data_IF_403638939835
#
_entry.id   IF_403638939835
#
_cell.length_a   1.000
_cell.length_b   1.000
_cell.length_c   1.000
_cell.angle_alpha   90.00
_cell.angle_beta   90.00
_cell.angle_gamma   90.00
#
_symmetry.space_group_name_H-M   'P 1'
#
loop_
_entity.id
_entity.type
_entity.pdbx_description
1 polymer ?
#
# COMPACT_ATOMS: atom_id res chain seq x y z
N UNK A 1 -73.31 14.36 -27.76
CA UNK A 1 -72.12 14.92 -28.56
C UNK A 1 -71.30 15.51 -28.29
N UNK A 2 -69.98 15.94 -28.67
CA UNK A 2 -69.40 16.06 -28.10
C UNK A 2 -68.74 17.48 -27.81
N UNK A 3 -67.67 18.27 -26.94
CA UNK A 3 -66.69 18.94 -27.06
C UNK A 3 -67.14 20.24 -25.99
N UNK A 4 -66.65 21.39 -24.96
CA UNK A 4 -66.33 21.37 -24.07
C UNK A 4 -66.54 22.98 -23.70
N UNK A 5 -66.07 23.30 -22.30
CA UNK A 5 -65.77 24.58 -22.17
C UNK A 5 -65.22 25.25 -20.69
N UNK A 6 -64.11 26.00 -20.56
CA UNK A 6 -63.45 25.74 -19.27
C UNK A 6 -63.84 26.54 -18.44
N UNK A 7 -63.82 26.52 -16.82
CA UNK A 7 -63.02 28.05 -16.30
C UNK A 7 -62.15 27.73 -14.77
N UNK A 8 -60.79 28.44 -15.22
CA UNK A 8 -59.73 28.44 -13.89
C UNK A 8 -60.60 29.83 -13.18
N UNK A 9 -60.12 29.06 -11.30
CA UNK A 9 -59.91 29.82 -10.54
C UNK A 9 -58.71 29.14 -9.36
N UNK A 10 -58.17 30.41 -9.02
CA UNK A 10 -56.66 30.11 -7.95
C UNK A 10 -57.62 30.27 -7.00
N UNK A 11 -56.58 30.02 -5.81
CA UNK A 11 -57.16 29.40 -4.23
C UNK A 11 -55.56 29.67 -3.92
N UNK A 12 -55.12 31.07 -3.11
CA UNK A 12 -53.65 31.86 -2.81
C UNK A 12 -53.44 30.64 -1.31
N UNK A 13 -52.18 31.03 -1.47
CA UNK A 13 -51.13 30.54 -0.09
C UNK A 13 -51.20 31.93 0.93
N UNK A 14 -51.09 31.25 2.62
CA UNK A 14 -50.51 32.57 3.24
C UNK A 14 -49.53 32.12 4.14
N UNK A 15 -48.78 32.66 4.34
CA UNK A 15 -46.86 33.10 5.22
C UNK A 15 -46.79 32.23 6.18
N UNK A 16 -45.76 31.92 6.05
CA UNK A 16 -44.54 31.75 6.88
C UNK A 16 -44.65 32.30 8.81
N UNK A 17 -44.84 31.62 9.45
CA UNK A 17 -44.35 32.43 10.78
C UNK A 17 -44.21 31.35 12.41
N UNK A 18 -43.22 30.93 12.72
CA UNK A 18 -42.75 30.86 14.20
C UNK A 18 -42.89 29.88 14.83
N UNK A 19 -42.22 28.62 14.60
CA UNK A 19 -42.73 27.59 15.74
C UNK A 19 -41.11 27.69 16.30
N UNK A 20 -40.12 28.81 16.65
CA UNK A 20 -39.14 28.92 18.02
C UNK A 20 -39.89 27.72 18.99
N UNK A 21 -39.66 26.83 19.49
CA UNK A 21 -38.65 26.29 21.19
C UNK A 21 -38.81 24.88 21.32
N UNK A 22 -37.35 24.77 21.41
CA UNK A 22 -37.28 23.04 21.95
C UNK A 22 -37.40 22.03 21.53
N UNK A 23 -36.16 21.66 20.79
CA UNK A 23 -35.72 20.75 21.28
C UNK A 23 -34.01 20.55 21.33
N UNK A 24 -33.42 21.00 22.37
CA UNK A 24 -31.68 20.89 22.55
C UNK A 24 -31.59 19.79 23.34
N UNK A 25 -31.30 18.97 22.61
CA UNK A 25 -30.79 17.21 23.64
C UNK A 25 -29.80 16.78 22.89
N UNK A 26 -29.01 16.84 23.33
CA UNK A 26 -27.67 16.42 23.42
C UNK A 26 -27.26 15.22 22.78
N UNK A 27 -26.46 15.40 21.23
CA UNK A 27 -26.04 14.02 20.93
C UNK A 27 -24.28 14.48 20.39
N UNK A 28 -23.86 14.77 22.03
CA UNK A 28 -23.00 14.60 22.01
C UNK A 28 -22.60 13.24 21.48
N UNK A 29 -22.58 12.36 20.64
CA UNK A 29 -22.12 11.78 19.73
C UNK A 29 -20.36 11.62 19.63
N UNK A 30 -19.81 10.76 20.63
CA UNK A 30 -18.71 10.27 20.78
C UNK A 30 -17.63 10.55 19.27
N UNK A 31 -17.31 11.69 18.77
CA UNK A 31 -16.18 11.30 18.29
C UNK A 31 -15.15 10.33 18.58
N UNK A 32 -15.20 9.38 18.69
CA UNK A 32 -14.25 8.03 18.96
C UNK A 32 -13.28 8.49 17.67
N UNK A 33 -12.63 9.76 17.76
CA UNK A 33 -11.46 9.68 16.78
C UNK A 33 -10.71 8.17 17.30
N UNK A 34 -10.72 7.29 15.96
CA UNK A 34 -10.13 6.40 16.02
C UNK A 34 -8.58 6.71 15.69
N UNK A 35 -8.02 6.77 16.84
CA UNK A 35 -6.37 6.74 16.84
C UNK A 35 -5.97 5.47 16.27
N UNK A 36 -5.63 5.74 14.76
CA UNK A 36 -5.33 5.01 13.80
C UNK A 36 -3.53 5.05 14.00
N UNK A 37 -3.49 4.18 15.17
CA UNK A 37 -2.22 3.54 15.46
C UNK A 37 -1.35 3.30 14.27
N UNK A 38 -0.11 4.13 14.06
CA UNK A 38 0.42 4.05 12.93
C UNK A 38 0.57 2.34 12.91
N UNK A 39 0.02 2.06 11.62
CA UNK A 39 0.20 -0.07 11.53
C UNK A 39 1.71 0.39 10.87
N UNK A 40 2.68 -0.52 11.53
CA UNK A 40 4.04 -0.42 11.31
C UNK A 40 4.17 -1.68 10.91
N UNK A 41 3.63 -1.97 9.75
CA UNK A 41 3.68 -3.25 8.66
C UNK A 41 2.75 -2.66 7.43
N UNK A 42 3.05 -3.43 6.53
CA UNK A 42 2.25 -3.54 5.10
C UNK A 42 2.30 -4.80 4.21
N UNK A 43 1.43 -4.99 3.82
CA UNK A 43 1.10 -6.39 2.75
C UNK A 43 1.15 -5.99 1.58
N UNK A 44 1.89 -6.25 1.16
CA UNK A 44 2.19 -6.29 -0.76
C UNK A 44 2.04 -8.10 -1.33
N UNK A 45 1.16 -7.20 -2.31
CA UNK A 45 0.69 -8.61 -3.03
C UNK A 45 1.55 -9.01 -4.58
N UNK A 46 2.30 -10.16 -4.29
CA UNK A 46 2.91 -9.82 -6.18
C UNK A 46 2.29 -10.91 -7.13
N UNK A 47 2.19 -10.63 -8.31
CA UNK A 47 1.61 -11.72 -8.83
C UNK A 47 2.07 -11.89 -10.53
N UNK A 48 1.21 -12.78 -10.40
CA UNK A 48 1.99 -13.68 -12.21
C UNK A 48 2.38 -12.81 -13.63
N UNK A 49 1.79 -11.60 -13.27
CA UNK A 49 2.05 -10.76 -14.35
C UNK A 49 2.96 -9.40 -14.00
N UNK A 50 3.90 -9.71 -13.12
CA UNK A 50 5.11 -9.43 -12.92
C UNK A 50 4.88 -7.54 -12.09
N UNK A 51 3.64 -7.68 -11.24
CA UNK A 51 3.62 -6.65 -10.46
C UNK A 51 3.29 -6.81 -8.97
N UNK A 52 3.60 -5.70 -8.22
CA UNK A 52 3.23 -5.54 -6.81
C UNK A 52 2.26 -4.96 -6.80
N UNK A 53 1.12 -4.56 -5.79
CA UNK A 53 -0.34 -4.38 -5.67
C UNK A 53 0.12 -2.63 -5.64
N UNK A 54 1.11 -2.29 -4.90
CA UNK A 54 1.48 -1.20 -4.79
C UNK A 54 3.04 -0.21 -5.03
N UNK A 55 3.35 0.84 -5.45
CA UNK A 55 4.26 1.29 -6.30
C UNK A 55 4.76 2.41 -5.02
N UNK A 56 3.94 2.29 -3.44
CA UNK A 56 4.61 3.29 -2.68
C UNK A 56 4.14 2.41 -1.21
N UNK A 57 4.97 2.69 -0.22
CA UNK A 57 5.05 2.07 1.20
C UNK A 57 5.61 3.29 2.19
N UNK A 58 4.27 4.19 2.89
CA UNK A 58 4.67 5.51 3.84
C UNK A 58 5.19 4.27 4.95
N UNK A 59 5.90 4.78 5.69
CA UNK A 59 6.68 4.23 6.98
C UNK A 59 6.67 5.10 7.97
N UNK A 60 5.92 5.36 9.30
CA UNK A 60 5.41 6.28 10.09
C UNK A 60 7.23 6.28 11.33
N UNK A 61 7.51 7.70 11.07
CA UNK A 61 9.03 7.66 11.93
C UNK A 61 8.50 7.37 13.71
N UNK A 62 7.61 7.41 14.03
CA UNK A 62 7.14 6.85 15.01
C UNK A 62 7.22 4.87 15.37
N UNK A 63 7.61 4.72 14.51
CA UNK A 63 7.62 2.85 14.35
C UNK A 63 9.34 2.88 14.51
N UNK A 64 9.78 1.96 15.46
CA UNK A 64 10.80 1.56 15.73
C UNK A 64 10.94 -0.04 14.52
N UNK A 65 10.29 -0.44 14.68
CA UNK A 65 10.20 -1.49 13.57
C UNK A 65 9.38 -1.49 12.80
N UNK A 66 9.45 -2.03 11.55
CA UNK A 66 8.71 -2.03 10.42
C UNK A 66 8.58 -3.31 9.71
N UNK A 67 7.02 -3.65 9.53
CA UNK A 67 6.93 -5.44 9.02
C UNK A 67 6.72 -5.77 7.86
N UNK A 68 7.49 -6.11 6.82
CA UNK A 68 6.77 -6.45 5.41
C UNK A 68 5.99 -7.90 5.00
N UNK A 69 4.73 -7.81 5.05
CA UNK A 69 4.58 -9.19 4.10
C UNK A 69 4.30 -9.75 2.76
N UNK A 70 5.17 -10.21 2.26
CA UNK A 70 4.99 -10.74 1.04
C UNK A 70 3.98 -11.31 0.33
N UNK A 71 3.50 -11.21 -0.67
CA UNK A 71 2.32 -12.49 -0.81
C UNK A 71 2.33 -12.51 -2.33
N UNK A 72 2.12 -14.13 -2.77
CA UNK A 72 1.73 -14.04 -3.97
C UNK A 72 0.84 -14.67 -4.61
N UNK A 73 -0.44 -13.34 -5.40
CA UNK A 73 -1.25 -14.50 -5.88
C UNK A 73 -1.01 -14.92 -7.54
N UNK A 74 -1.01 -16.00 -7.70
CA UNK A 74 -0.82 -16.89 -8.71
C UNK A 74 -1.32 -17.76 -9.06
N UNK A 75 -0.49 -18.79 -9.98
CA UNK A 75 -0.35 -19.66 -10.15
C UNK A 75 1.23 -20.46 -10.80
N UNK A 76 1.97 -19.73 -11.06
CA UNK A 76 3.21 -20.09 -11.42
C UNK A 76 3.88 -20.19 -10.00
N UNK A 77 5.22 -21.03 -10.04
CA UNK A 77 6.11 -21.72 -8.88
C UNK A 77 7.02 -20.72 -8.91
N UNK A 78 7.91 -20.89 -8.08
CA UNK A 78 8.77 -19.51 -7.60
C UNK A 78 9.83 -20.16 -8.83
N UNK A 79 10.66 -20.57 -9.19
CA UNK A 79 11.65 -21.04 -10.44
C UNK A 79 10.93 -20.37 -11.59
N UNK A 80 9.59 -20.15 -11.78
CA UNK A 80 9.49 -19.33 -12.51
C UNK A 80 9.18 -17.87 -12.90
N UNK A 81 8.11 -17.65 -11.75
CA UNK A 81 8.00 -16.52 -11.55
C UNK A 81 8.18 -15.91 -10.39
N UNK A 82 9.19 -16.30 -9.70
CA UNK A 82 9.57 -15.80 -8.31
C UNK A 82 9.95 -14.47 -7.98
N UNK A 83 9.49 -14.14 -6.67
CA UNK A 83 9.27 -12.82 -6.34
C UNK A 83 9.95 -12.70 -4.94
N UNK A 84 10.65 -11.65 -4.84
CA UNK A 84 10.83 -11.51 -3.15
C UNK A 84 10.87 -9.76 -3.37
N UNK A 85 10.95 -9.31 -1.99
CA UNK A 85 11.39 -7.78 -1.89
C UNK A 85 12.50 -7.48 -0.83
N UNK A 86 13.16 -6.83 -1.44
CA UNK A 86 14.21 -6.26 -1.54
C UNK A 86 14.15 -4.18 -1.77
N UNK A 87 14.99 -3.56 -0.02
CA UNK A 87 15.09 -2.21 0.28
C UNK A 87 16.48 -1.99 0.34
N UNK A 88 16.42 -0.90 -0.55
CA UNK A 88 18.02 -0.69 -0.47
C UNK A 88 17.73 1.42 -0.73
N UNK A 89 18.79 1.96 -0.62
CA UNK A 89 18.75 3.19 -1.03
C UNK A 89 18.40 3.19 -2.63
N UNK A 90 17.90 3.81 -3.21
CA UNK A 90 17.45 4.12 -5.05
C UNK A 90 18.45 3.86 -5.59
N UNK A 91 19.32 4.62 -5.87
CA UNK A 91 20.93 4.30 -6.53
C UNK A 91 21.37 2.98 -6.25
N UNK A 92 21.65 2.33 -5.55
CA UNK A 92 21.90 0.94 -4.75
C UNK A 92 21.50 -0.10 -5.84
N UNK A 93 20.05 0.00 -6.09
CA UNK A 93 18.55 -0.86 -6.75
C UNK A 93 19.46 -1.66 -7.90
N UNK A 94 19.96 -0.92 -9.17
CA UNK A 94 20.39 -1.82 -10.60
C UNK A 94 21.48 -2.45 -9.85
N UNK A 95 22.33 -2.05 -8.99
CA UNK A 95 23.73 -2.79 -8.79
C UNK A 95 23.11 -4.27 -7.86
N UNK A 96 22.96 -4.40 -7.13
CA UNK A 96 22.05 -5.15 -6.06
C UNK A 96 21.72 -6.38 -7.14
N UNK A 97 20.60 -5.94 -7.87
CA UNK A 97 19.99 -6.09 -8.86
C UNK A 97 21.17 -7.53 -9.50
N UNK A 98 22.06 -6.78 -10.54
CA UNK A 98 22.88 -7.13 -11.24
C UNK A 98 23.70 -8.37 -10.22
N UNK A 99 23.73 -7.86 -8.83
CA UNK A 99 25.09 -9.08 -8.13
C UNK A 99 24.57 -10.33 -7.70
N UNK A 100 23.06 -10.27 -7.50
CA UNK A 100 21.92 -10.93 -7.10
C UNK A 100 21.72 -11.96 -8.46
N UNK A 101 21.66 -11.45 -9.18
CA UNK A 101 21.47 -12.52 -10.85
C UNK A 101 22.53 -13.33 -10.51
N UNK A 102 24.06 -13.23 -10.21
CA UNK A 102 25.08 -14.20 -10.16
C UNK A 102 24.95 -14.84 -9.09
N UNK A 103 23.99 -14.70 -7.95
CA UNK A 103 24.20 -15.91 -7.00
C UNK A 103 23.06 -17.01 -7.47
N UNK A 104 21.98 -16.42 -7.94
CA UNK A 104 20.89 -17.75 -7.84
C UNK A 104 19.63 -17.74 -7.15
N UNK A 105 18.96 -18.31 -7.11
CA UNK A 105 17.67 -18.60 -6.45
C UNK A 105 17.72 -19.05 -5.41
N UNK A 106 18.70 -20.13 -4.63
CA UNK A 106 18.80 -20.55 -3.45
C UNK A 106 19.93 -19.72 -2.43
N UNK A 107 20.14 -18.34 -3.21
CA UNK A 107 20.66 -17.28 -2.27
C UNK A 107 19.56 -16.26 -2.51
N UNK A 108 18.27 -16.37 -3.12
CA UNK A 108 16.80 -15.65 -3.10
C UNK A 108 17.51 -14.73 -3.83
N UNK A 109 18.42 -14.75 -4.96
CA UNK A 109 18.77 -13.87 -6.16
C UNK A 109 19.80 -12.19 -4.88
N UNK A 110 19.77 -12.20 -3.98
CA UNK A 110 20.48 -11.73 -3.33
C UNK A 110 21.71 -11.91 -2.63
N UNK A 111 22.71 -11.19 -3.25
CA UNK A 111 24.24 -11.95 -2.91
C UNK A 111 24.57 -11.53 -1.53
N UNK A 112 24.70 -12.86 -1.00
CA UNK A 112 25.39 -13.05 0.81
C UNK A 112 26.09 -11.57 1.27
N UNK A 113 26.05 -11.08 2.49
CA UNK A 113 26.14 -9.97 3.33
C UNK A 113 26.08 -8.55 2.01
N UNK A 114 25.58 -8.42 1.29
CA UNK A 114 25.26 -7.05 0.25
C UNK A 114 24.85 -6.11 1.27
N UNK A 115 25.66 -5.04 2.33
CA UNK A 115 25.70 -3.54 2.83
C UNK A 115 24.28 -2.98 2.42
N UNK A 116 24.21 -2.69 1.17
CA UNK A 116 23.85 -2.41 0.29
C UNK A 116 21.79 -2.77 0.66
N UNK A 117 21.69 -3.74 1.25
CA UNK A 117 20.44 -4.63 1.45
C UNK A 117 20.40 -3.95 2.45
N UNK A 118 18.83 -3.49 2.95
CA UNK A 118 18.68 -2.89 4.37
C UNK A 118 17.96 -3.84 4.79
N UNK A 119 16.87 -4.80 4.17
CA UNK A 119 16.09 -5.91 4.46
C UNK A 119 15.54 -6.33 3.07
N UNK A 120 15.26 -7.80 3.50
CA UNK A 120 14.74 -8.40 1.74
C UNK A 120 13.69 -9.66 2.60
N UNK A 121 12.66 -10.39 1.46
CA UNK A 121 12.18 -11.37 2.07
C UNK A 121 13.40 -12.82 1.15
N UNK A 122 12.96 -14.06 1.45
CA UNK A 122 12.93 -14.60 0.69
C UNK A 122 12.61 -14.74 -0.69
N UNK A 123 12.82 -15.62 -1.67
CA UNK A 123 11.79 -15.76 -3.27
C UNK A 123 10.82 -16.44 -2.89
N UNK A 124 9.85 -16.11 -3.09
CA UNK A 124 8.21 -17.05 -3.21
C UNK A 124 7.51 -17.28 -4.71
N UNK A 125 6.97 -18.07 -5.06
CA UNK A 125 6.18 -18.50 -5.56
C UNK A 125 4.41 -18.48 -5.36
N UNK A 126 3.72 -18.75 -6.43
CA UNK A 126 2.54 -18.43 -6.21
C UNK A 126 1.75 -19.64 -4.73
N UNK A 127 0.89 -18.64 -4.07
CA UNK A 127 0.83 -19.22 -2.90
C UNK A 127 1.35 -19.52 -1.70
N UNK A 128 2.54 -19.12 -1.60
CA UNK A 128 3.52 -18.36 -0.76
C UNK A 128 3.72 -17.52 -0.13
N UNK A 129 4.13 -17.14 1.00
CA UNK A 129 4.42 -15.93 1.72
C UNK A 129 5.72 -15.94 1.98
N UNK A 130 6.42 -14.64 2.70
CA UNK A 130 7.30 -14.53 3.72
C UNK A 130 7.15 -13.17 4.12
N UNK A 131 7.83 -12.76 5.30
CA UNK A 131 7.83 -11.85 5.70
C UNK A 131 8.89 -11.57 6.61
N UNK A 132 9.64 -9.95 6.82
CA UNK A 132 11.21 -9.30 6.78
C UNK A 132 10.29 -8.20 8.10
N UNK A 133 11.02 -7.85 8.90
CA UNK A 133 11.16 -6.88 9.61
C UNK A 133 12.52 -6.06 10.13
N UNK A 134 12.55 -5.24 9.93
CA UNK A 134 13.52 -4.11 10.09
C UNK A 134 13.46 -2.55 10.72
N UNK A 135 14.48 -2.29 11.59
CA UNK A 135 14.65 -0.89 12.47
C UNK A 135 14.27 -0.21 11.49
N UNK A 136 13.42 0.67 11.54
CA UNK A 136 13.23 1.86 11.01
C UNK A 136 14.14 2.92 10.77
N UNK A 137 15.21 2.94 12.40
CA UNK A 137 16.24 3.48 12.29
C UNK A 137 17.43 3.70 11.57
N UNK A 138 17.42 2.79 10.19
CA UNK A 138 17.92 2.43 9.90
C UNK A 138 17.50 2.98 8.04
N UNK A 139 16.58 4.24 8.10
CA UNK A 139 16.01 4.79 7.45
C UNK A 139 16.41 6.26 7.79
N UNK A 140 16.85 7.01 6.74
CA UNK A 140 17.33 8.57 6.94
C UNK A 140 16.12 9.35 6.51
N UNK A 141 15.72 10.08 6.93
CA UNK A 141 14.67 10.77 6.03
C UNK A 141 14.61 11.70 4.84
N UNK A 142 16.00 11.81 5.02
CA UNK A 142 16.54 12.52 3.77
C UNK A 142 17.54 11.68 2.44
N UNK A 143 17.07 10.12 2.28
CA UNK A 143 17.59 9.41 1.40
C UNK A 143 16.20 8.84 0.82
N UNK A 144 16.61 8.54 -0.51
CA UNK A 144 15.64 8.17 -1.65
C UNK A 144 15.16 6.60 -1.57
N UNK A 145 14.64 6.10 -0.96
CA UNK A 145 15.09 4.64 -0.87
C UNK A 145 13.24 3.72 -2.00
N UNK A 146 14.19 2.69 -2.01
CA UNK A 146 13.36 2.06 -3.53
C UNK A 146 12.91 0.49 -2.69
N UNK A 147 11.93 0.16 -2.51
CA UNK A 147 11.59 -1.43 -2.68
C UNK A 147 11.53 -2.57 -4.29
N UNK A 148 12.20 -3.17 -4.74
CA UNK A 148 12.10 -3.95 -6.04
C UNK A 148 12.27 -5.31 -5.68
N UNK A 149 11.56 -6.05 -7.16
CA UNK A 149 12.28 -7.98 -7.12
C UNK A 149 13.54 -7.71 -7.61
N UNK A 150 14.93 -8.71 -7.44
CA UNK A 150 15.74 -9.07 -7.62
C UNK A 150 16.02 -10.15 -8.92
N UNK A 151 14.42 -11.06 -8.78
CA UNK A 151 14.32 -11.76 -10.07
C UNK A 151 14.65 -11.38 -11.29
N UNK A 152 15.40 -11.95 -11.74
CA UNK A 152 16.02 -11.74 -13.23
C UNK A 152 15.21 -10.96 -14.04
N UNK A 153 15.70 -9.90 -14.25
CA UNK A 153 14.03 -8.71 -14.85
C UNK A 153 13.39 -8.52 -14.88
N UNK A 154 12.72 -8.86 -13.12
CA UNK A 154 11.82 -7.56 -12.98
C UNK A 154 11.37 -6.26 -12.32
N UNK A 155 12.92 -6.58 -12.21
CA UNK A 155 13.09 -4.64 -11.43
C UNK A 155 12.68 -3.93 -11.90
N UNK A 156 12.75 -3.92 -13.76
CA UNK A 156 12.09 -2.91 -14.56
C UNK A 156 10.57 -2.40 -14.25
N UNK A 157 9.50 -3.30 -13.90
CA UNK A 157 8.44 -3.35 -13.46
C UNK A 157 8.02 -3.44 -11.73
N UNK A 158 8.64 -4.44 -11.17
CA UNK A 158 8.27 -4.64 -9.80
C UNK A 158 9.12 -3.71 -9.00
N UNK A 159 8.92 -2.40 -8.81
CA UNK A 159 9.81 -1.62 -8.33
C UNK A 159 8.62 -0.61 -7.32
N UNK A 160 9.06 0.54 -6.20
CA UNK A 160 8.46 1.02 -5.79
C UNK A 160 8.51 2.22 -4.49
N UNK A 161 8.62 3.60 -4.38
CA UNK A 161 9.09 3.72 -3.35
C UNK A 161 8.63 3.80 -2.01
N UNK A 162 9.83 3.71 -1.15
CA UNK A 162 9.98 3.57 0.78
C UNK A 162 9.83 5.26 0.91
N UNK A 163 9.12 5.94 1.80
CA UNK A 163 9.43 7.18 2.50
C UNK A 163 9.30 7.13 3.90
N UNK A 164 9.74 8.22 4.89
CA UNK A 164 9.27 8.40 6.15
C UNK A 164 8.42 9.46 6.00
N UNK A 165 7.22 8.75 7.07
CA UNK A 165 6.38 9.75 7.29
C UNK A 165 6.47 10.56 8.89
#
# INVERSE_FOLDING_TARGET
MLRPFFYVNQIPAPEIQMIRKLVAISLLSLASGQLLAAECSATVDSTDQMMYDTKAIQIDKSCKEFTLNLTHSGSLPKNVMGHNWVLSKKADASAITTDGMSVGIDKDYVKPDDTRVIAHTKIIGAGENDSVTFDVSKLDPAEDYQFFCTFPGHISMMKGAVTLK
#
